data_IF_065466643978
#
_entry.id   IF_065466643978
#
_cell.length_a   1.000
_cell.length_b   1.000
_cell.length_c   1.000
_cell.angle_alpha   90.00
_cell.angle_beta   90.00
_cell.angle_gamma   90.00
#
_symmetry.space_group_name_H-M   'P 1'
#
loop_
_entity.id
_entity.type
_entity.pdbx_description
1 polymer ?
#
# COMPACT_ATOMS: atom_id res chain seq x y z
N UNK A 1 -17.02 11.31 -14.64
CA UNK A 1 -15.97 12.38 -13.22
C UNK A 1 -15.45 11.54 -12.29
N UNK A 2 -14.17 12.11 -12.10
CA UNK A 2 -13.48 11.36 -11.36
C UNK A 2 -14.23 11.65 -9.97
N UNK A 3 -14.31 10.32 -9.05
CA UNK A 3 -14.70 10.27 -7.58
C UNK A 3 -13.61 10.71 -6.59
N UNK A 4 -14.86 11.79 -6.09
CA UNK A 4 -13.68 12.38 -4.96
C UNK A 4 -12.87 11.33 -3.89
N UNK A 5 -12.78 10.04 -3.93
CA UNK A 5 -12.15 9.11 -2.92
C UNK A 5 -10.95 8.71 -4.47
N UNK A 6 -10.90 8.85 -5.34
CA UNK A 6 -10.11 8.21 -6.13
C UNK A 6 -8.84 9.84 -5.84
N UNK A 7 -9.10 10.81 -6.18
CA UNK A 7 -8.54 12.34 -6.03
C UNK A 7 -7.48 12.12 -4.80
N UNK A 8 -8.42 11.73 -3.69
CA UNK A 8 -7.90 11.31 -2.23
C UNK A 8 -6.99 10.42 -2.28
N UNK A 9 -7.19 9.41 -3.12
CA UNK A 9 -6.06 8.05 -2.66
C UNK A 9 -5.19 8.00 -3.34
N UNK A 10 -5.19 9.00 -4.78
CA UNK A 10 -4.33 9.61 -5.61
C UNK A 10 -2.93 10.62 -4.67
N UNK A 11 -3.74 11.68 -4.34
CA UNK A 11 -2.97 12.43 -2.96
C UNK A 11 -2.14 11.65 -1.93
N UNK A 12 -2.37 11.08 -1.49
CA UNK A 12 -2.14 9.86 -0.24
C UNK A 12 -1.15 8.94 -0.67
N UNK A 13 -1.09 8.41 -1.65
CA UNK A 13 -0.52 7.13 -3.04
C UNK A 13 0.69 7.92 -3.22
N UNK A 14 0.57 9.37 -3.34
CA UNK A 14 2.14 10.09 -4.60
C UNK A 14 2.65 10.42 -3.04
N UNK A 15 2.08 11.05 -2.09
CA UNK A 15 3.09 11.78 -0.50
C UNK A 15 3.42 10.38 0.00
N UNK A 16 3.26 9.42 -0.20
CA UNK A 16 3.97 7.80 0.12
C UNK A 16 4.87 7.43 -0.53
N UNK A 17 4.64 7.56 -1.80
CA UNK A 17 5.53 6.98 -3.18
C UNK A 17 6.50 7.77 -2.55
N UNK A 18 6.66 9.29 -2.80
CA UNK A 18 7.63 10.28 -2.40
C UNK A 18 8.29 9.90 -1.62
N UNK A 19 7.59 9.59 -0.32
CA UNK A 19 8.12 9.88 1.09
C UNK A 19 9.09 8.33 0.71
N UNK A 20 9.12 7.21 0.51
CA UNK A 20 9.68 6.26 0.02
C UNK A 20 10.47 6.16 -0.89
N UNK A 21 11.43 7.34 -1.81
CA UNK A 21 12.29 7.53 -2.74
C UNK A 21 12.98 8.73 -2.23
N UNK A 22 12.97 9.02 -0.86
CA UNK A 22 13.62 9.95 -0.18
C UNK A 22 13.52 11.61 -0.02
N UNK A 23 12.43 11.79 -0.03
CA UNK A 23 11.26 13.20 0.35
C UNK A 23 11.25 12.93 1.25
N UNK A 24 11.93 13.97 1.98
CA UNK A 24 11.51 14.56 3.68
C UNK A 24 10.62 15.27 3.76
N UNK A 25 9.69 15.57 3.19
CA UNK A 25 8.91 16.75 3.43
C UNK A 25 7.64 16.21 4.55
N UNK A 26 7.17 17.10 5.37
CA UNK A 26 6.17 16.72 6.24
C UNK A 26 5.27 16.11 5.94
N UNK A 27 4.43 15.30 6.61
CA UNK A 27 2.97 14.76 5.94
C UNK A 27 1.97 16.11 5.93
N UNK A 28 1.26 15.99 4.62
CA UNK A 28 0.04 16.96 4.35
C UNK A 28 -0.98 16.84 4.95
N UNK A 29 -1.10 15.34 5.83
CA UNK A 29 -1.84 15.25 6.96
C UNK A 29 -1.88 14.23 7.77
N UNK A 30 -2.95 14.01 8.47
CA UNK A 30 -2.77 12.88 9.43
C UNK A 30 -2.64 11.48 8.56
N UNK A 31 -4.05 11.26 7.69
CA UNK A 31 -3.31 10.01 7.29
C UNK A 31 -2.45 9.47 6.32
N UNK A 32 -1.58 11.15 5.85
CA UNK A 32 -0.13 10.25 5.01
C UNK A 32 0.70 10.14 6.55
N UNK A 33 0.63 10.73 7.45
CA UNK A 33 1.50 10.58 8.40
C UNK A 33 1.18 8.94 8.95
N UNK A 34 -0.49 8.27 9.35
CA UNK A 34 -0.88 7.35 9.39
C UNK A 34 -0.57 6.35 8.63
N UNK A 35 -0.21 6.71 7.40
CA UNK A 35 -0.07 5.28 6.18
C UNK A 35 1.66 5.46 6.41
N UNK A 36 2.61 6.22 6.08
CA UNK A 36 4.22 6.61 6.57
C UNK A 36 4.29 6.17 7.64
N UNK A 37 3.73 5.97 8.56
CA UNK A 37 3.86 5.16 10.03
C UNK A 37 3.75 3.34 10.20
N UNK A 38 2.86 2.99 9.35
CA UNK A 38 2.20 1.97 9.72
C UNK A 38 2.85 0.94 8.28
N UNK A 39 3.11 1.47 7.05
CA UNK A 39 3.40 0.71 6.27
C UNK A 39 5.21 0.66 5.94
N UNK A 40 5.88 1.71 6.59
CA UNK A 40 6.94 1.83 6.87
C UNK A 40 6.86 0.56 8.39
N UNK A 41 6.16 0.36 9.14
CA UNK A 41 6.48 -0.51 10.56
C UNK A 41 6.11 -1.96 9.93
N UNK A 42 4.95 -2.02 8.84
CA UNK A 42 4.98 -3.16 7.77
C UNK A 42 6.01 -3.86 7.46
N UNK A 43 6.83 -2.60 6.91
CA UNK A 43 7.82 -3.15 5.24
C UNK A 43 9.03 -3.93 6.68
N UNK A 44 9.21 -2.97 7.81
CA UNK A 44 10.24 -3.48 8.65
C UNK A 44 10.04 -4.55 9.65
N UNK A 45 8.27 -5.08 10.13
CA UNK A 45 8.46 -6.29 10.37
C UNK A 45 8.53 -7.34 9.10
N UNK A 46 8.18 -7.15 8.02
CA UNK A 46 8.05 -8.38 7.28
C UNK A 46 9.15 -7.82 5.68
N UNK A 47 10.67 -7.51 6.27
CA UNK A 47 11.29 -7.20 5.35
C UNK A 47 11.69 -8.31 4.61
N UNK A 48 12.19 -9.37 5.33
CA UNK A 48 13.06 -10.41 4.42
C UNK A 48 11.55 -11.02 3.19
N UNK A 49 10.39 -10.59 3.50
CA UNK A 49 9.18 -11.45 2.63
C UNK A 49 9.09 -10.31 1.82
N UNK A 50 9.53 -9.14 1.87
CA UNK A 50 8.61 -7.98 1.33
C UNK A 50 10.00 -8.05 0.31
N UNK A 51 11.09 -7.91 0.64
CA UNK A 51 12.23 -8.28 -0.32
C UNK A 51 12.10 -9.05 -1.48
N UNK A 52 12.36 -10.67 -1.05
CA UNK A 52 11.68 -11.66 -1.62
C UNK A 52 10.61 -11.42 -2.85
N UNK A 53 9.39 -10.58 -2.52
CA UNK A 53 8.54 -10.57 -3.06
C UNK A 53 9.15 -9.75 -4.53
N UNK A 54 9.56 -8.38 -3.89
CA UNK A 54 9.93 -7.62 -4.48
C UNK A 54 10.80 -7.99 -5.75
N UNK A 55 11.91 -8.65 -5.55
CA UNK A 55 13.00 -9.51 -6.51
C UNK A 55 12.07 -10.36 -7.36
N UNK A 56 11.35 -10.93 -7.39
CA UNK A 56 9.95 -12.15 -7.92
C UNK A 56 9.14 -11.48 -8.42
N UNK A 57 8.65 -9.87 -8.21
CA UNK A 57 8.02 -9.61 -8.86
C UNK A 57 8.66 -8.92 -10.30
N UNK A 58 10.31 -8.23 -9.80
CA UNK A 58 11.19 -7.30 -11.05
C UNK A 58 11.48 -8.21 -11.73
N UNK A 59 12.06 -9.63 -11.25
CA UNK A 59 12.73 -10.65 -12.48
C UNK A 59 11.49 -10.83 -13.71
N UNK A 60 10.12 -11.04 -12.87
CA UNK A 60 9.00 -11.27 -13.87
C UNK A 60 8.45 -10.14 -14.40
N UNK A 61 8.53 -8.92 -13.93
CA UNK A 61 8.26 -7.28 -14.45
C UNK A 61 8.76 -6.83 -15.84
N UNK A 62 8.49 -7.11 -16.86
CA UNK A 62 9.12 -7.02 -18.04
C UNK A 62 8.98 -5.22 -18.02
N UNK A 63 8.95 -4.85 -19.29
CA UNK A 63 9.04 -3.27 -19.38
C UNK A 63 7.90 -2.56 -18.90
N UNK A 64 6.65 -2.70 -17.90
CA UNK A 64 5.72 -2.25 -17.70
C UNK A 64 5.32 -2.42 -16.15
N UNK A 65 6.04 -1.76 -15.08
CA UNK A 65 5.64 -2.20 -13.58
C UNK A 65 4.26 -2.08 -13.23
N UNK A 66 3.65 -1.17 -13.98
CA UNK A 66 2.06 -0.56 -13.65
C UNK A 66 0.95 -1.56 -13.84
N UNK A 67 0.83 -2.40 -15.43
CA UNK A 67 -0.15 -3.16 -16.18
C UNK A 67 0.52 -4.56 -14.58
N UNK A 68 1.38 -4.72 -14.42
CA UNK A 68 2.25 -5.67 -13.62
C UNK A 68 1.46 -5.78 -11.58
N UNK A 69 1.88 -4.07 -11.52
CA UNK A 69 1.34 -3.97 -10.18
C UNK A 69 -0.36 -4.37 -9.82
N UNK A 70 -0.72 -3.92 -10.94
CA UNK A 70 -2.97 -4.10 -10.89
C UNK A 70 -2.57 -5.44 -10.99
N UNK A 71 -2.25 -6.49 -11.65
CA UNK A 71 -2.13 -7.96 -11.14
C UNK A 71 -1.99 -8.13 -9.94
N UNK A 72 -0.80 -7.81 -8.96
CA UNK A 72 -0.52 -7.93 -8.10
C UNK A 72 -1.60 -7.26 -7.14
N UNK A 73 -2.23 -6.49 -7.22
CA UNK A 73 -3.31 -5.55 -6.92
C UNK A 73 -4.26 -6.66 -6.10
N UNK A 74 -5.17 -6.99 -8.07
CA UNK A 74 -6.35 -7.85 -8.01
C UNK A 74 -5.80 -8.77 -7.04
N UNK A 75 -4.81 -9.30 -6.88
CA UNK A 75 -4.66 -10.91 -6.61
C UNK A 75 -4.30 -10.44 -5.41
N UNK A 76 -3.82 -9.24 -4.33
CA UNK A 76 -3.82 -9.20 -3.12
C UNK A 76 -5.41 -9.28 -2.27
N UNK A 77 -6.10 -8.66 -3.26
CA UNK A 77 -7.38 -8.46 -2.32
C UNK A 77 -8.74 -9.45 -2.91
N UNK A 78 -8.45 -10.12 -4.11
CA UNK A 78 -8.96 -10.82 -5.12
C UNK A 78 -10.11 -12.17 -4.35
N UNK A 79 -9.86 -12.66 -3.40
CA UNK A 79 -10.87 -13.19 -2.38
C UNK A 79 -12.11 -12.26 -1.57
N UNK A 80 -11.69 -10.85 -1.97
CA UNK A 80 -13.43 -10.14 -1.50
C UNK A 80 -13.39 -9.81 -0.48
N UNK A 81 -12.02 -10.02 0.45
CA UNK A 81 -12.15 -9.41 1.83
C UNK A 81 -11.10 -8.03 1.88
N UNK A 82 -11.32 -7.05 1.15
CA UNK A 82 -10.68 -6.05 1.83
C UNK A 82 -10.81 -6.00 3.09
N UNK A 83 -9.14 -5.35 3.72
CA UNK A 83 -9.32 -4.34 4.91
C UNK A 83 -7.96 -3.42 4.74
N UNK A 84 -8.00 -2.58 6.48
CA UNK A 84 -6.79 -1.67 6.52
C UNK A 84 -5.83 -2.24 6.36
N UNK A 85 -5.63 -3.42 7.00
CA UNK A 85 -4.43 -3.88 7.25
C UNK A 85 -3.71 -4.37 5.40
N UNK A 86 -4.71 -4.84 4.71
CA UNK A 86 -4.41 -5.23 3.06
C UNK A 86 -3.84 -4.06 2.44
N UNK A 87 -4.49 -2.49 2.74
CA UNK A 87 -4.89 -1.77 2.01
C UNK A 87 -3.17 -1.21 2.29
N UNK A 88 -2.55 -1.31 3.72
CA UNK A 88 -1.44 -0.75 4.07
C UNK A 88 -0.38 -1.00 3.71
N UNK A 89 -0.71 -3.36 3.31
CA UNK A 89 -0.06 -4.08 2.84
C UNK A 89 0.67 -3.29 1.11
N UNK A 90 -0.42 -3.01 0.49
CA UNK A 90 -0.25 -2.76 -0.60
C UNK A 90 0.15 -1.37 -0.68
N UNK A 91 0.57 -0.15 0.24
CA UNK A 91 1.21 0.92 0.26
C UNK A 91 2.41 0.62 0.63
N UNK A 92 2.79 -0.35 1.17
CA UNK A 92 4.12 -0.65 1.97
C UNK A 92 4.64 -1.50 0.16
N UNK A 93 4.15 -2.25 -0.60
CA UNK A 93 4.82 -3.57 -1.04
C UNK A 93 5.11 -1.59 -2.47
N UNK A 94 4.02 -1.16 -3.11
CA UNK A 94 4.62 -0.20 -3.86
C UNK A 94 5.26 0.86 -3.16
N UNK A 95 5.83 1.08 -2.53
CA UNK A 95 6.82 1.87 -1.51
C UNK A 95 8.21 1.76 -1.91
N UNK A 96 7.94 0.35 -1.56
CA UNK A 96 9.02 -0.48 -1.69
C UNK A 96 9.64 -0.41 -3.01
N UNK A 97 8.82 -0.65 -4.56
CA UNK A 97 8.84 -1.38 -5.79
C UNK A 97 9.02 0.17 -5.79
N UNK A 98 8.83 0.93 -5.47
CA UNK A 98 8.97 2.75 -6.37
C UNK A 98 10.38 2.72 -5.96
N UNK A 99 10.87 3.04 -4.52
CA UNK A 99 12.20 2.93 -3.84
C UNK A 99 13.15 1.97 -5.06
N UNK A 100 13.00 0.64 -5.00
CA UNK A 100 13.64 -0.07 -6.32
C UNK A 100 13.90 0.64 -7.95
N UNK A 101 13.04 0.87 -8.06
CA UNK A 101 12.66 1.52 -9.45
C UNK A 101 13.43 2.34 -9.79
N UNK A 102 13.63 3.81 -8.74
CA UNK A 102 14.65 4.85 -8.80
C UNK A 102 15.69 4.30 -8.81
N UNK A 103 16.00 3.42 -8.05
CA UNK A 103 17.03 3.14 -7.63
C UNK A 103 18.28 2.67 -9.10
N UNK A 104 17.61 1.52 -9.78
CA UNK A 104 17.78 1.55 -11.15
C UNK A 104 17.74 2.52 -12.20
N UNK A 105 17.69 3.76 -12.13
CA UNK A 105 17.29 4.74 -12.62
C UNK A 105 15.92 5.01 -13.40
N UNK A 106 14.86 4.54 -13.09
CA UNK A 106 13.40 4.67 -13.86
C UNK A 106 13.14 6.45 -13.39
N UNK A 107 12.35 7.10 -13.99
CA UNK A 107 12.03 8.22 -13.56
C UNK A 107 10.90 8.58 -12.85
N UNK A 108 10.53 10.00 -12.57
CA UNK A 108 9.30 10.60 -12.09
C UNK A 108 7.86 10.29 -12.39
N UNK A 109 7.79 9.71 -13.31
CA UNK A 109 6.41 9.88 -14.31
C UNK A 109 6.51 7.82 -13.99
N UNK A 110 7.44 7.07 -13.96
CA UNK A 110 7.05 6.19 -13.23
C UNK A 110 6.37 5.91 -11.66
N UNK A 111 6.70 6.58 -10.78
CA UNK A 111 6.25 6.75 -9.30
C UNK A 111 5.08 7.10 -9.18
N UNK A 112 4.75 8.47 -10.55
CA UNK A 112 3.20 8.65 -10.82
C UNK A 112 2.30 8.01 -11.37
N UNK A 113 2.29 7.18 -12.32
CA UNK A 113 1.96 5.76 -12.30
C UNK A 113 1.47 4.68 -11.51
N UNK A 114 2.07 4.75 -10.96
CA UNK A 114 2.35 3.49 -9.46
C UNK A 114 1.17 4.42 -8.82
N UNK A 115 1.33 5.35 -8.34
CA UNK A 115 -0.13 6.13 -7.81
C UNK A 115 -1.27 6.49 -8.40
N UNK A 116 -1.07 6.35 -9.36
CA UNK A 116 -2.35 6.42 -10.53
C UNK A 116 -2.96 5.07 -10.52
N UNK A 117 -2.29 4.06 -10.29
CA UNK A 117 -2.63 2.21 -9.88
C UNK A 117 -3.50 2.38 -8.92
N UNK A 118 -2.68 2.52 -7.95
CA UNK A 118 -3.94 2.06 -6.38
C UNK A 118 -4.65 3.35 -6.67
N UNK A 119 -4.56 4.38 -7.20
CA UNK A 119 -5.97 5.37 -7.43
C UNK A 119 -7.34 4.89 -8.12
N UNK A 120 -6.70 4.18 -8.73
CA UNK A 120 -7.66 3.39 -10.18
C UNK A 120 -8.73 2.27 -9.37
N UNK A 121 -7.60 1.56 -8.55
CA UNK A 121 -7.70 0.24 -7.36
C UNK A 121 -8.49 0.79 -6.24
N UNK A 122 -8.57 1.56 -5.55
CA UNK A 122 -8.92 1.78 -4.59
C UNK A 122 -9.96 2.85 -4.34
N UNK A 123 -9.63 3.67 -5.17
CA UNK A 123 -10.74 4.78 -5.62
C UNK A 123 -11.96 4.76 -6.61
N UNK A 124 -11.47 3.92 -7.61
CA UNK A 124 -13.05 3.43 -8.56
C UNK A 124 -13.11 1.97 -8.63
N UNK A 125 -12.20 0.85 -7.88
CA UNK A 125 -12.51 -0.46 -8.43
C UNK A 125 -12.85 -1.01 -6.89
N UNK A 126 -12.93 -0.50 -5.45
CA UNK A 126 -13.10 -0.85 -4.42
C UNK A 126 -13.49 0.54 -3.97
N UNK A 127 -13.82 1.28 -4.51
CA UNK A 127 -15.19 2.93 -4.07
C UNK A 127 -15.79 2.09 -3.04
N UNK A 128 -16.77 1.01 -3.51
CA UNK A 128 -17.87 0.64 -2.32
C UNK A 128 -17.14 0.65 -1.11
N UNK A 129 -16.50 -0.58 -1.55
CA UNK A 129 -15.41 -0.78 0.26
C UNK A 129 -15.07 0.68 1.38
N UNK A 130 -14.53 1.31 0.32
CA UNK A 130 -14.16 2.76 1.12
C UNK A 130 -15.17 3.43 1.20
N UNK A 131 -16.31 3.67 0.61
CA UNK A 131 -17.24 4.32 1.48
C UNK A 131 -18.45 3.91 2.64
N UNK A 132 -18.66 2.24 2.77
CA UNK A 132 -18.93 1.47 3.39
C UNK A 132 -18.28 1.88 4.81
N UNK A 133 -16.55 1.94 4.65
CA UNK A 133 -15.74 2.06 5.96
C UNK A 133 -14.79 3.96 5.85
N UNK A 134 -16.65 4.63 5.86
CA UNK A 134 -15.78 5.74 5.89
C UNK A 134 -14.96 6.84 5.48
N UNK A 135 -14.49 6.00 3.79
CA UNK A 135 -13.18 6.62 2.98
C UNK A 135 -11.79 6.91 3.86
N UNK A 136 -10.91 7.58 3.81
CA UNK A 136 -9.76 7.56 4.72
C UNK A 136 -10.21 8.66 5.87
N UNK A 137 -11.38 8.77 6.10
CA UNK A 137 -11.18 9.04 7.28
C UNK A 137 -11.70 7.94 8.41
N UNK A 138 -12.04 6.67 7.66
CA UNK A 138 -12.42 5.45 8.77
C UNK A 138 -10.47 4.81 8.54
N UNK A 139 -9.51 5.27 8.02
CA UNK A 139 -8.39 4.85 8.52
C UNK A 139 -7.85 5.44 8.90
N UNK A 140 -8.28 6.62 9.19
CA UNK A 140 -7.48 7.54 10.48
C UNK A 140 -8.32 6.39 12.00
N UNK A 141 -9.47 6.64 11.93
CA UNK A 141 -9.58 6.29 13.00
C UNK A 141 -9.63 4.62 13.34
N UNK A 142 -9.36 3.98 12.61
CA UNK A 142 -8.35 2.54 12.52
C UNK A 142 -6.95 2.64 12.99
N UNK A 143 -6.19 3.84 12.38
CA UNK A 143 -4.99 3.86 13.08
C UNK A 143 -4.85 4.50 14.21
N UNK A 144 -5.47 5.40 14.66
CA UNK A 144 -5.84 6.16 15.94
C UNK A 144 -6.25 5.02 17.34
N UNK A 145 -7.15 3.76 16.81
CA UNK A 145 -7.48 2.72 17.66
C UNK A 145 -6.48 1.52 17.70
N UNK A 146 -5.53 1.72 16.65
CA UNK A 146 -4.41 0.94 16.60
C UNK A 146 -3.17 1.81 17.45
N UNK A 147 -2.95 3.13 17.37
CA UNK A 147 -2.04 3.79 18.77
C UNK A 147 -2.75 3.74 20.11
N UNK A 148 -4.15 3.81 20.13
CA UNK A 148 -4.65 3.79 21.75
C UNK A 148 -4.58 2.78 22.49
N UNK A 149 -5.15 1.57 21.54
CA UNK A 149 -4.26 0.34 22.32
C UNK A 149 -3.08 -0.36 21.58
N UNK A 150 -2.20 0.73 21.59
CA UNK A 150 -0.75 0.01 21.74
C UNK A 150 -0.22 0.13 23.54
N UNK A 151 -0.76 0.09 24.13
CA UNK A 151 -0.72 -0.27 25.67
C UNK A 151 -1.14 -1.89 25.79
N UNK A 152 -1.75 -2.29 25.06
CA UNK A 152 -2.42 -4.07 25.01
C UNK A 152 -1.74 -4.61 23.86
N UNK A 153 -0.90 -5.67 23.76
CA UNK A 153 -0.15 -6.46 22.84
C UNK A 153 -0.39 -7.04 21.77
N UNK A 154 -2.01 -7.42 22.12
CA UNK A 154 -3.14 -8.14 20.99
C UNK A 154 -3.62 -7.38 20.14
N UNK A 155 -3.78 -6.05 19.68
CA UNK A 155 -4.33 -5.24 18.81
C UNK A 155 -3.07 -5.47 17.67
N UNK A 156 -2.00 -4.76 17.96
CA UNK A 156 -0.79 -4.78 17.10
C UNK A 156 -1.14 -6.48 16.11
N UNK A 157 -0.99 -7.35 17.21
CA UNK A 157 -1.33 -8.91 16.63
C UNK A 157 -2.19 -9.08 15.48
N UNK A 158 -3.19 -8.83 15.67
CA UNK A 158 -4.73 -8.10 14.69
C UNK A 158 -4.13 -7.18 13.48
N UNK A 159 -3.36 -6.96 13.85
CA UNK A 159 -3.49 -5.97 12.16
C UNK A 159 -2.43 -6.47 11.69
N UNK A 160 -1.70 -6.84 12.24
CA UNK A 160 -0.63 -7.48 11.35
C UNK A 160 -0.55 -8.98 10.94
N UNK A 161 -1.67 -9.84 11.81
CA UNK A 161 -2.13 -11.14 11.31
C UNK A 161 -3.01 -10.95 9.90
N UNK A 162 -3.72 -9.77 9.92
CA UNK A 162 -4.40 -9.59 8.40
C UNK A 162 -3.78 -9.72 7.58
N UNK A 163 -2.35 -7.99 8.14
CA UNK A 163 -1.23 -8.28 6.55
C UNK A 163 -0.74 -9.14 6.50
N UNK A 164 -0.11 -10.54 6.94
CA UNK A 164 0.44 -11.52 7.41
C UNK A 164 -0.76 -12.35 6.12
N UNK A 165 -1.99 -11.94 6.34
CA UNK A 165 -2.61 -12.71 5.25
C UNK A 165 -2.85 -12.41 3.70
N UNK A 166 -2.68 -10.46 4.03
CA UNK A 166 -2.13 -10.15 2.54
C UNK A 166 -0.66 -10.69 2.10
N UNK A 167 0.21 -10.75 3.19
CA UNK A 167 1.65 -10.95 2.84
C UNK A 167 1.83 -12.28 1.73
N UNK A 168 0.80 -13.32 2.55
CA UNK A 168 1.15 -14.95 2.11
C UNK A 168 0.49 -14.92 0.84
N UNK A 169 -0.40 -14.09 0.72
CA UNK A 169 -1.27 -13.90 -0.87
C UNK A 169 -0.62 -13.58 -1.34
N UNK A 170 0.48 -12.56 -1.62
CA UNK A 170 1.47 -12.03 -2.36
C UNK A 170 2.88 -13.02 -2.61
N UNK A 171 3.41 -13.52 -1.98
CA UNK A 171 4.13 -14.60 -1.45
C UNK A 171 3.33 -16.25 -2.60
N UNK A 172 2.34 -16.67 -2.37
CA UNK A 172 1.65 -17.58 -3.18
C UNK A 172 1.83 -17.12 -4.90
N UNK A 173 1.57 -15.67 -4.95
CA UNK A 173 1.21 -15.15 -6.37
C UNK A 173 2.23 -14.90 -7.23
N UNK A 174 3.69 -14.40 -6.27
CA UNK A 174 4.86 -14.69 -7.29
C UNK A 174 5.67 -15.96 -7.50
N UNK A 175 5.38 -16.41 -6.72
CA UNK A 175 6.13 -18.14 -6.84
C UNK A 175 5.52 -18.53 -7.79
N UNK A 176 4.34 -18.54 -8.38
CA UNK A 176 3.83 -19.67 -9.66
C UNK A 176 3.84 -18.93 -10.93
#
# INVERSE_FOLDING_TARGET
>A
MSCWLWKETLILAEDYINFCVGNQRTPPSERAEAMRHLAGEMEKQYQCKFHSLLQSFLEACGSDPSTRLKNVMVALVGDGKLNWGRVVSLFAFTGALARELCSRGEDKDCCRRLAETIADYLGEEQREWLQQNEGWEGFNKFFRSSREVSQDSSMKTALFAAAGVGIAGLTFLLVR
#
